data_IF_971564275220
#
_entry.id   IF_971564275220
#
_cell.length_a   1.000
_cell.length_b   1.000
_cell.length_c   1.000
_cell.angle_alpha   90.00
_cell.angle_beta   90.00
_cell.angle_gamma   90.00
#
_symmetry.space_group_name_H-M   'P 1'
#
loop_
_entity.id
_entity.type
_entity.pdbx_description
1 polymer ?
#
# COMPACT_ATOMS: atom_id res chain seq x y z
N UNK A 1 -11.28 -22.54 5.98
CA UNK A 1 -11.74 -21.55 4.59
C UNK A 1 -11.67 -20.04 5.47
N UNK A 2 -12.60 -19.92 6.25
CA UNK A 2 -13.40 -18.15 6.40
C UNK A 2 -11.64 -17.65 7.06
N UNK A 3 -11.05 -18.20 7.88
CA UNK A 3 -9.50 -18.06 8.48
C UNK A 3 -8.70 -18.05 7.62
N UNK A 4 -8.72 -18.50 6.57
CA UNK A 4 -7.59 -18.63 5.56
C UNK A 4 -7.58 -17.62 4.91
N UNK A 5 -8.99 -17.18 4.25
CA UNK A 5 -8.98 -15.95 3.55
C UNK A 5 -8.31 -14.95 5.01
N UNK A 6 -8.65 -14.66 5.82
CA UNK A 6 -8.37 -13.63 6.83
C UNK A 6 -6.99 -13.23 7.11
N UNK A 7 -6.03 -14.32 7.01
CA UNK A 7 -4.79 -14.66 7.43
C UNK A 7 -4.41 -14.11 6.19
N UNK A 8 -4.61 -14.44 4.60
CA UNK A 8 -4.26 -14.41 3.86
C UNK A 8 -4.24 -12.70 3.48
N UNK A 9 -5.54 -12.13 4.10
CA UNK A 9 -5.71 -10.69 4.24
C UNK A 9 -4.43 -10.20 4.67
N UNK A 10 -4.02 -10.46 5.71
CA UNK A 10 -3.35 -9.42 7.06
C UNK A 10 -1.47 -10.37 6.39
N UNK A 11 -1.74 -11.20 5.40
CA UNK A 11 0.01 -11.67 5.49
C UNK A 11 -0.06 -10.76 3.96
N UNK A 12 -0.99 -10.48 3.02
CA UNK A 12 -0.86 -9.53 1.90
C UNK A 12 -0.77 -7.85 2.65
N UNK A 13 -1.60 -7.62 2.97
CA UNK A 13 -1.64 -6.19 3.72
C UNK A 13 -0.21 -5.96 4.43
N UNK A 14 0.54 -6.81 5.44
CA UNK A 14 1.61 -6.40 5.80
C UNK A 14 3.00 -6.37 5.17
N UNK A 15 2.89 -7.68 3.87
CA UNK A 15 4.08 -7.12 3.02
C UNK A 15 3.67 -5.57 2.33
N UNK A 16 2.56 -5.56 1.67
CA UNK A 16 2.30 -4.03 0.90
C UNK A 16 2.71 -2.95 1.87
N UNK A 17 2.24 -2.90 3.15
CA UNK A 17 2.67 -1.82 4.54
C UNK A 17 4.32 -1.92 4.09
N UNK A 18 5.01 -3.05 4.35
CA UNK A 18 6.31 -2.76 4.30
C UNK A 18 7.10 -3.02 3.50
N UNK A 19 6.95 -2.60 2.06
CA UNK A 19 7.26 -2.94 1.16
C UNK A 19 7.11 -1.21 1.07
N UNK A 20 5.90 -0.26 1.30
CA UNK A 20 5.87 1.05 1.15
C UNK A 20 6.49 1.67 2.25
N UNK A 21 6.89 0.79 3.00
CA UNK A 21 7.81 1.20 4.52
C UNK A 21 8.94 1.35 3.82
N UNK A 22 9.95 0.27 2.86
CA UNK A 22 10.86 0.58 2.29
C UNK A 22 11.34 1.29 1.21
N UNK A 23 9.87 1.67 0.67
CA UNK A 23 9.88 2.71 -0.48
C UNK A 23 10.22 4.15 0.17
N UNK A 24 9.69 4.60 0.98
CA UNK A 24 9.99 5.75 2.23
C UNK A 24 11.95 6.12 2.94
N UNK A 25 12.05 4.89 2.99
CA UNK A 25 13.31 4.60 4.40
C UNK A 25 14.24 4.56 3.06
N UNK A 26 13.98 3.78 2.31
CA UNK A 26 15.02 3.11 0.87
C UNK A 26 15.08 3.75 -0.11
N UNK A 27 14.05 3.78 -1.10
CA UNK A 27 13.70 3.98 -2.43
C UNK A 27 13.78 5.85 -2.42
N UNK A 28 13.23 6.45 -1.44
CA UNK A 28 12.86 8.07 -1.40
C UNK A 28 14.14 8.44 -1.14
N UNK A 29 14.74 8.01 -0.09
CA UNK A 29 16.42 8.56 0.33
C UNK A 29 16.77 8.28 -0.73
N UNK A 30 17.09 7.30 -1.38
CA UNK A 30 18.49 7.53 -2.66
C UNK A 30 17.80 8.47 -3.93
N UNK A 31 16.43 8.88 -3.80
CA UNK A 31 16.03 9.37 -5.32
C UNK A 31 16.28 11.63 -4.92
N UNK A 32 16.01 11.42 -3.77
CA UNK A 32 16.33 13.14 -2.78
C UNK A 32 17.87 13.13 -2.49
N UNK A 33 18.40 12.59 -2.37
CA UNK A 33 19.48 12.15 -1.64
C UNK A 33 20.58 13.59 -2.66
N UNK A 34 20.70 13.73 -4.74
CA UNK A 34 21.43 14.34 -5.01
C UNK A 34 20.99 14.46 -6.42
N UNK A 35 20.12 15.19 -6.71
CA UNK A 35 19.02 15.43 -7.67
C UNK A 35 19.88 16.59 -8.51
N UNK A 36 19.80 16.63 -9.63
CA UNK A 36 19.31 15.35 -11.05
C UNK A 36 19.68 13.99 -10.70
N UNK A 37 20.99 13.95 -10.19
CA UNK A 37 21.94 12.40 -10.64
C UNK A 37 21.01 11.22 -10.11
N UNK A 38 20.60 11.69 -8.83
CA UNK A 38 20.17 9.93 -7.97
C UNK A 38 18.87 9.63 -8.79
N UNK A 39 18.05 10.51 -9.48
CA UNK A 39 16.74 10.07 -10.49
C UNK A 39 17.17 9.82 -11.62
N UNK A 40 18.31 10.42 -12.05
CA UNK A 40 19.24 9.12 -13.27
C UNK A 40 19.30 8.14 -13.01
N UNK A 41 20.26 7.90 -11.93
CA UNK A 41 20.59 6.64 -11.96
C UNK A 41 19.60 5.65 -11.32
N UNK A 42 18.68 6.01 -10.71
CA UNK A 42 17.21 5.10 -10.50
C UNK A 42 16.45 5.06 -11.84
N UNK A 43 16.50 5.58 -12.87
CA UNK A 43 16.00 5.62 -14.21
C UNK A 43 16.99 4.11 -14.68
N UNK A 44 18.30 4.21 -14.83
CA UNK A 44 19.46 3.31 -14.94
C UNK A 44 18.80 1.97 -14.47
N UNK A 45 17.99 2.57 -13.08
CA UNK A 45 18.46 0.87 -12.17
C UNK A 45 17.08 0.10 -12.54
N UNK A 46 15.98 0.97 -12.67
CA UNK A 46 14.72 0.03 -12.40
C UNK A 46 14.26 -0.07 -14.32
N UNK A 47 15.21 -0.16 -14.98
CA UNK A 47 15.05 -0.37 -16.40
C UNK A 47 14.10 -1.75 -16.65
N UNK A 48 14.41 -2.29 -15.95
CA UNK A 48 13.52 -4.29 -15.99
C UNK A 48 12.56 -4.19 -15.22
N UNK A 49 12.71 -3.57 -13.85
CA UNK A 49 11.62 -3.70 -12.95
C UNK A 49 11.69 -3.04 -11.83
N UNK A 50 10.56 -2.45 -11.02
CA UNK A 50 10.60 -1.09 -10.87
C UNK A 50 9.61 -1.03 -8.96
N UNK A 51 9.22 -0.82 -8.32
CA UNK A 51 8.60 -0.80 -7.03
C UNK A 51 7.46 -0.94 -7.67
N UNK A 52 6.74 -0.27 -8.55
CA UNK A 52 5.03 -0.20 -9.55
C UNK A 52 4.99 -1.60 -9.38
N UNK A 53 6.12 -2.66 -10.24
CA UNK A 53 5.93 -3.98 -10.74
C UNK A 53 5.38 -4.96 -9.41
N UNK A 54 5.48 -4.68 -8.63
CA UNK A 54 4.76 -5.00 -6.51
C UNK A 54 3.75 -4.84 -7.17
N UNK A 55 3.57 -3.18 -6.52
CA UNK A 55 2.29 -3.06 -6.05
C UNK A 55 1.44 -3.29 -7.31
N UNK A 56 1.49 -3.02 -8.42
CA UNK A 56 0.48 -3.59 -9.69
C UNK A 56 -0.35 -4.91 -9.93
N UNK A 57 1.10 -5.87 -9.18
CA UNK A 57 0.03 -7.47 -8.71
C UNK A 57 -0.52 -7.91 -7.19
N UNK A 58 0.30 -6.82 -5.99
CA UNK A 58 -0.09 -6.98 -4.56
C UNK A 58 -1.10 -6.43 -4.30
N UNK A 59 -1.39 -4.95 -4.97
CA UNK A 59 -2.55 -4.05 -4.50
C UNK A 59 -4.09 -4.68 -4.45
N UNK A 60 -3.85 -4.78 -6.32
CA UNK A 60 -5.35 -5.61 -6.60
C UNK A 60 -5.80 -7.21 -5.63
N UNK A 61 -4.86 -7.63 -5.92
CA UNK A 61 -4.75 -8.90 -4.84
C UNK A 61 -5.46 -8.93 -3.69
N UNK A 62 -4.66 -8.18 -2.51
CA UNK A 62 -5.03 -7.65 -1.64
C UNK A 62 -6.65 -7.21 -1.52
N UNK A 63 -7.44 -5.91 -2.02
CA UNK A 63 -7.82 -5.69 -2.54
C UNK A 63 -9.79 -6.59 -2.63
N UNK A 64 -8.92 -7.71 -3.80
CA UNK A 64 -9.98 -8.57 -3.67
C UNK A 64 -9.80 -9.48 -2.36
N UNK A 65 -8.84 -9.86 -1.77
CA UNK A 65 -8.95 -10.89 -0.71
C UNK A 65 -9.48 -9.93 0.75
N UNK A 66 -9.73 -8.89 0.70
CA UNK A 66 -10.24 -8.48 1.87
C UNK A 66 -11.95 -7.87 1.25
N UNK A 67 -12.57 -7.86 0.63
CA UNK A 67 -13.28 -8.25 -0.23
C UNK A 67 -13.95 -9.35 0.02
N UNK A 68 -13.73 -10.34 -0.57
CA UNK A 68 -14.34 -11.55 -0.01
C UNK A 68 -14.18 -11.65 1.10
N UNK A 69 -13.29 -11.43 2.01
CA UNK A 69 -13.53 -11.42 3.62
C UNK A 69 -14.51 -10.87 4.05
N UNK A 70 -15.42 -10.36 3.38
CA UNK A 70 -16.21 -9.17 3.75
C UNK A 70 -17.22 -9.85 3.49
N UNK A 71 -17.58 -10.10 2.24
CA UNK A 71 -18.78 -11.37 1.78
C UNK A 71 -19.02 -12.22 2.86
N UNK A 72 -17.62 -13.43 2.75
CA UNK A 72 -17.94 -14.15 3.92
C UNK A 72 -18.13 -14.24 5.11
N UNK A 73 -18.09 -12.66 5.66
CA UNK A 73 -17.96 -12.24 7.01
C UNK A 73 -19.53 -11.52 7.21
N UNK A 74 -20.05 -11.56 5.97
CA UNK A 74 -20.87 -10.33 5.99
C UNK A 74 -22.33 -10.70 7.43
N UNK A 75 -22.56 -11.85 7.49
CA UNK A 75 -23.90 -12.31 8.27
C UNK A 75 -23.29 -12.92 9.94
N UNK A 76 -22.02 -12.35 10.30
CA UNK A 76 -21.45 -13.00 11.33
C UNK A 76 -21.62 -11.81 12.72
N UNK A 77 -20.72 -10.77 12.29
CA UNK A 77 -20.32 -9.93 13.27
C UNK A 77 -20.87 -8.39 13.10
N UNK A 78 -21.64 -7.62 13.37
CA UNK A 78 -21.06 -6.38 12.81
C UNK A 78 -19.69 -5.72 13.54
N UNK A 79 -19.24 -6.09 14.31
CA UNK A 79 -17.80 -5.40 15.04
C UNK A 79 -16.93 -6.19 13.75
N UNK A 80 -16.97 -7.27 13.31
CA UNK A 80 -16.06 -8.34 12.14
C UNK A 80 -16.12 -7.12 10.61
N UNK A 81 -17.31 -6.76 10.52
CA UNK A 81 -17.67 -5.91 9.49
C UNK A 81 -17.36 -4.98 9.37
N UNK A 82 -17.66 -3.58 10.36
CA UNK A 82 -16.99 -2.76 10.95
C UNK A 82 -15.61 -2.63 10.33
N UNK A 83 -14.53 -3.68 10.55
CA UNK A 83 -13.33 -3.23 10.70
C UNK A 83 -12.91 -3.89 9.65
N UNK A 84 -13.21 -4.66 8.63
CA UNK A 84 -13.30 -4.96 7.31
C UNK A 84 -13.41 -4.02 6.52
N UNK A 85 -14.16 -3.84 6.57
CA UNK A 85 -14.85 -2.02 5.67
C UNK A 85 -13.99 -0.79 5.93
N UNK A 86 -13.36 -0.33 6.93
CA UNK A 86 -12.92 0.78 7.16
C UNK A 86 -11.09 0.35 6.83
N UNK A 87 -10.67 -1.36 6.93
CA UNK A 87 -9.82 -1.54 6.17
C UNK A 87 -10.07 -1.76 4.55
N UNK A 88 -10.67 -2.12 4.34
CA UNK A 88 -10.94 -1.93 2.80
C UNK A 88 -11.12 -0.38 1.94
N UNK A 89 -11.89 0.73 2.77
CA UNK A 89 -11.59 1.77 2.64
C UNK A 89 -10.35 2.74 2.92
N UNK A 90 -9.27 2.11 3.75
CA UNK A 90 -8.07 2.68 3.77
C UNK A 90 -7.54 2.23 2.73
N UNK A 91 -7.54 0.79 2.18
CA UNK A 91 -6.98 -0.10 0.90
C UNK A 91 -7.23 0.90 -0.19
N UNK A 92 -8.24 0.71 -0.61
CA UNK A 92 -9.02 1.80 -1.72
C UNK A 92 -8.40 3.26 -1.71
N UNK A 93 -8.95 3.67 -0.77
CA UNK A 93 -7.70 5.70 -0.40
C UNK A 93 -6.45 5.48 -0.86
N UNK A 94 -5.90 4.30 -0.55
CA UNK A 94 -4.18 3.87 -0.92
C UNK A 94 -4.62 4.21 -2.49
N UNK A 95 -5.08 3.60 -2.67
CA UNK A 95 -5.06 2.95 -4.21
C UNK A 95 -5.12 4.51 -5.33
N UNK A 96 -6.62 5.06 -4.76
CA UNK A 96 -6.81 6.41 -5.25
C UNK A 96 -5.60 7.11 -5.36
N UNK A 97 -4.81 7.21 -3.97
CA UNK A 97 -3.71 8.39 -3.95
C UNK A 97 -2.75 7.77 -4.87
N UNK A 98 -2.51 6.43 -5.09
CA UNK A 98 -1.60 6.07 -5.72
C UNK A 98 -2.02 6.86 -7.51
N UNK A 99 -2.85 6.48 -8.06
CA UNK A 99 -3.39 6.89 -9.30
C UNK A 99 -3.33 8.57 -9.70
N UNK A 100 -3.89 9.24 -8.26
CA UNK A 100 -4.03 10.69 -8.73
C UNK A 100 -3.15 11.26 -7.91
N UNK A 101 -1.93 10.94 -7.28
CA UNK A 101 -0.66 11.68 -6.71
C UNK A 101 0.08 11.24 -7.37
N UNK A 102 0.68 9.70 -7.05
CA UNK A 102 2.07 9.38 -6.84
C UNK A 102 1.92 9.23 -8.65
N UNK A 103 1.28 8.38 -9.35
CA UNK A 103 1.79 8.68 -10.82
C UNK A 103 1.65 9.66 -11.42
N UNK A 104 1.50 10.99 -11.14
CA UNK A 104 1.90 12.17 -11.80
C UNK A 104 2.91 12.54 -11.56
N UNK A 105 3.70 12.67 -10.33
CA UNK A 105 5.39 11.96 -9.60
C UNK A 105 6.03 11.28 -10.49
N UNK A 106 5.73 9.78 -10.15
CA UNK A 106 6.34 9.30 -10.81
C UNK A 106 6.73 9.40 -12.16
N UNK A 107 5.42 10.46 -13.41
CA UNK A 107 6.13 10.47 -14.73
C UNK A 107 6.55 11.79 -14.88
N UNK A 108 6.75 12.65 -13.96
CA UNK A 108 7.62 13.61 -13.65
C UNK A 108 9.31 12.96 -13.48
N UNK A 109 9.38 12.42 -12.67
CA UNK A 109 10.92 11.87 -12.24
C UNK A 109 11.43 10.75 -12.81
N UNK A 110 10.67 10.02 -13.61
CA UNK A 110 11.06 8.52 -13.74
C UNK A 110 11.01 7.88 -15.19
N UNK A 111 9.56 8.89 -16.22
CA UNK A 111 9.08 8.32 -17.11
C UNK A 111 9.11 8.88 -18.32
N UNK A 112 9.38 10.21 -17.78
CA UNK A 112 9.40 11.86 -18.78
C UNK A 112 10.53 11.70 -19.90
N UNK A 113 10.06 11.48 -21.33
CA UNK A 113 10.91 11.89 -22.82
C UNK A 113 11.91 12.66 -22.48
N UNK A 114 11.41 14.23 -21.88
CA UNK A 114 11.81 15.14 -21.75
C UNK A 114 12.32 15.17 -20.10
N UNK A 115 13.50 14.63 -20.38
CA UNK A 115 14.08 15.36 -18.76
C UNK A 115 14.01 16.57 -18.35
N UNK A 116 13.33 16.49 -17.26
CA UNK A 116 12.34 17.79 -16.46
C UNK A 116 13.98 18.79 -15.93
N UNK A 117 13.79 19.91 -15.52
CA UNK A 117 14.66 20.97 -14.54
C UNK A 117 15.14 20.67 -13.55
N UNK A 118 15.66 21.04 -12.66
CA UNK A 118 16.61 20.15 -10.94
C UNK A 118 14.68 20.36 -10.32
N UNK A 119 14.73 22.17 -10.39
CA UNK A 119 13.54 22.47 -9.29
C UNK A 119 12.63 21.78 -9.37
N UNK A 120 11.91 21.21 -10.68
CA UNK A 120 11.01 20.62 -10.94
C UNK A 120 11.14 19.52 -10.21
N UNK A 121 12.28 18.48 -10.19
CA UNK A 121 12.92 16.95 -10.22
C UNK A 121 12.72 17.28 -8.58
N UNK A 122 13.22 18.27 -7.73
CA UNK A 122 13.27 18.12 -6.39
C UNK A 122 12.05 18.33 -5.90
N UNK A 123 11.10 19.03 -6.41
CA UNK A 123 9.81 19.14 -5.70
C UNK A 123 8.77 17.88 -5.92
N UNK A 124 9.35 17.72 -6.85
CA UNK A 124 8.23 15.93 -7.12
C UNK A 124 9.27 14.68 -6.52
N UNK A 125 10.11 14.77 -5.84
CA UNK A 125 10.94 13.79 -5.20
C UNK A 125 10.21 14.54 -3.49
N UNK A 126 9.99 15.82 -3.63
CA UNK A 126 9.66 16.45 -1.56
C UNK A 126 8.30 16.07 -1.78
N UNK A 127 7.68 16.54 -2.56
CA UNK A 127 5.68 15.91 -2.55
C UNK A 127 5.68 14.32 -2.36
N UNK A 128 6.74 13.79 -3.37
CA UNK A 128 6.42 11.86 -3.56
C UNK A 128 6.77 11.74 -1.70
N UNK A 129 8.09 12.18 -1.42
CA UNK A 129 8.85 11.24 -0.04
C UNK A 129 7.55 11.85 1.05
N UNK A 130 7.02 12.96 1.61
CA UNK A 130 6.11 13.71 2.31
C UNK A 130 4.96 12.66 2.35
N UNK A 131 4.44 12.56 1.03
CA UNK A 131 2.74 12.15 0.93
C UNK A 131 3.29 10.38 1.19
N UNK A 132 4.27 9.94 0.64
CA UNK A 132 4.33 8.22 1.06
C UNK A 132 4.43 8.27 2.52
N UNK A 133 4.44 8.97 3.35
CA UNK A 133 4.50 8.93 4.87
C UNK A 133 2.64 8.50 5.08
N UNK A 134 2.29 9.83 4.23
CA UNK A 134 0.96 9.86 4.78
C UNK A 134 0.00 8.72 4.46
N UNK A 135 0.34 8.03 3.45
CA UNK A 135 0.05 6.88 2.61
C UNK A 135 0.54 5.20 3.68
N UNK A 136 1.65 5.58 4.52
CA UNK A 136 2.19 4.48 4.57
C UNK A 136 0.94 4.47 6.11
N UNK A 137 0.60 5.43 6.99
CA UNK A 137 -0.27 5.86 8.22
C UNK A 137 -1.53 5.18 7.72
N UNK A 138 -2.12 5.41 6.39
CA UNK A 138 -3.57 4.93 5.91
C UNK A 138 -2.97 3.59 5.74
N UNK A 139 -2.04 2.56 5.35
CA UNK A 139 -2.10 1.38 4.91
C UNK A 139 -1.69 0.84 6.38
N UNK A 140 -0.95 1.34 7.61
CA UNK A 140 -1.46 1.17 9.01
C UNK A 140 -2.55 0.70 9.53
N UNK A 141 -3.74 1.95 9.37
CA UNK A 141 -4.65 1.50 10.07
C UNK A 141 -5.61 0.90 9.15
N UNK A 142 -5.42 0.38 8.12
CA UNK A 142 -6.09 -0.95 7.18
C UNK A 142 -5.56 -2.21 8.10
N UNK A 143 -3.99 -2.55 7.84
CA UNK A 143 -3.79 -3.17 8.42
C UNK A 143 -3.62 -3.39 9.81
N UNK A 144 -3.92 -2.74 10.65
CA UNK A 144 -4.40 -2.93 12.33
C UNK A 144 -5.53 -3.32 11.97
N UNK A 145 -6.83 -2.62 11.50
CA UNK A 145 -8.06 -3.60 11.06
C UNK A 145 -8.23 -4.49 10.87
N UNK A 146 -7.38 -4.79 10.04
CA UNK A 146 -7.02 -6.52 9.20
C UNK A 146 -7.24 -7.50 10.49
N UNK A 147 -6.05 -7.35 11.39
CA UNK A 147 -5.57 -7.97 12.42
C UNK A 147 -6.99 -7.77 13.41
N UNK A 148 -7.64 -6.95 13.68
CA UNK A 148 -8.23 -6.75 14.15
C UNK A 148 -9.69 -7.70 14.29
N UNK A 149 -10.02 -7.62 12.48
CA UNK A 149 -11.11 -8.69 12.08
C UNK A 149 -10.66 -9.80 12.35
N UNK A 150 -9.78 -10.53 11.96
CA UNK A 150 -8.78 -11.49 12.11
C UNK A 150 -8.81 -12.34 13.84
N UNK A 151 -8.72 -11.39 14.71
CA UNK A 151 -8.02 -11.75 15.88
C UNK A 151 -10.18 -12.05 16.54
N UNK A 152 -11.03 -11.10 16.29
CA UNK A 152 -12.18 -11.25 16.37
C UNK A 152 -13.05 -12.53 16.19
N UNK A 153 -12.33 -12.89 15.09
CA UNK A 153 -12.80 -14.02 14.15
C UNK A 153 -12.81 -15.41 15.06
N UNK A 154 -11.51 -15.31 15.34
CA UNK A 154 -10.57 -16.23 16.15
C UNK A 154 -11.37 -16.41 17.30
N UNK A 155 -11.31 -15.55 18.21
CA UNK A 155 -12.42 -15.13 19.77
C UNK A 155 -13.27 -15.48 19.96
N UNK A 156 -14.83 -15.14 18.58
CA UNK A 156 -15.71 -15.94 18.86
C UNK A 156 -15.70 -17.29 17.97
N UNK A 157 -14.93 -17.87 17.55
CA UNK A 157 -14.91 -19.84 17.68
C UNK A 157 -14.85 -19.97 18.81
N UNK A 158 -13.69 -19.59 19.76
CA UNK A 158 -13.60 -20.37 21.05
C UNK A 158 -14.45 -20.45 21.72
N UNK A 159 -15.39 -19.51 21.41
CA UNK A 159 -16.60 -19.53 22.71
C UNK A 159 -17.39 -20.00 21.94
N UNK A 160 -17.79 -20.94 21.02
CA UNK A 160 -18.58 -21.47 20.12
C UNK A 160 -18.08 -22.91 20.78
N UNK A 161 -17.14 -23.34 21.03
CA UNK A 161 -16.53 -24.96 21.12
C UNK A 161 -16.63 -25.02 22.83
N UNK A 162 -16.93 -24.32 23.48
CA UNK A 162 -17.00 -24.60 24.96
C UNK A 162 -18.47 -24.47 25.56
#
# INVERSE_FOLDING_TARGET
MRRIVLYAVVAFSSGLFFANIYNSIVNAANWECNIPHSITAARDFFVVANPGTFFKLIDPTNIFLIVMALIISWKKSPSIRLFLSIALLCYVSSMILTFTYFYPRNEVMFLSEQFPDTETLKRAAAEWGRMNWVRSSIWLAGLVCSFLALDKTISSTKNLST
#
